data_IF_763900072998
#
_entry.id   IF_763900072998
#
_cell.length_a   1.000
_cell.length_b   1.000
_cell.length_c   1.000
_cell.angle_alpha   90.00
_cell.angle_beta   90.00
_cell.angle_gamma   90.00
#
_symmetry.space_group_name_H-M   'P 1'
#
loop_
_entity.id
_entity.type
_entity.pdbx_description
1 polymer ?
2 non-polymer ?
3 non-polymer ?
4 non-polymer ?
5 non-polymer ?
6 water ?
#
# COMPACT_ATOMS: atom_id res chain seq x y z
N UNK A 3 23.83 -9.46 1.85
CA UNK A 3 24.93 -8.56 2.29
C UNK A 3 24.63 -7.95 3.66
N UNK A 4 25.67 -7.83 4.48
CA UNK A 4 25.52 -7.26 5.81
C UNK A 4 25.32 -5.75 5.71
N UNK A 5 26.02 -5.14 4.75
CA UNK A 5 25.93 -3.70 4.53
C UNK A 5 24.54 -3.24 4.14
N UNK A 6 23.91 -3.96 3.20
CA UNK A 6 22.57 -3.60 2.75
C UNK A 6 21.57 -3.67 3.90
N UNK A 7 21.54 -4.80 4.60
CA UNK A 7 20.62 -5.00 5.71
C UNK A 7 20.79 -3.92 6.78
N UNK A 8 22.04 -3.63 7.15
CA UNK A 8 22.32 -2.62 8.17
C UNK A 8 21.99 -1.22 7.65
N UNK A 9 22.16 -1.01 6.36
CA UNK A 9 21.89 0.30 5.75
C UNK A 9 20.38 0.57 5.75
N UNK A 10 19.60 -0.42 5.36
CA UNK A 10 18.15 -0.26 5.34
C UNK A 10 17.58 -0.11 6.74
N UNK A 11 18.08 -0.91 7.69
CA UNK A 11 17.59 -0.82 9.05
C UNK A 11 17.98 0.53 9.66
N UNK A 12 19.10 1.07 9.23
CA UNK A 12 19.57 2.36 9.73
C UNK A 12 18.61 3.46 9.30
N UNK A 13 18.24 3.42 8.03
CA UNK A 13 17.32 4.39 7.47
C UNK A 13 15.96 4.24 8.13
N UNK A 14 15.60 2.99 8.44
CA UNK A 14 14.32 2.70 9.06
C UNK A 14 14.19 3.34 10.45
N UNK A 15 15.20 3.17 11.29
CA UNK A 15 15.17 3.76 12.62
C UNK A 15 15.08 5.28 12.51
N UNK A 16 15.83 5.83 11.57
CA UNK A 16 15.85 7.26 11.33
C UNK A 16 14.45 7.75 10.98
N UNK A 17 13.84 7.09 9.99
CA UNK A 17 12.49 7.45 9.57
C UNK A 17 11.57 7.35 10.77
N UNK A 18 11.69 6.27 11.52
CA UNK A 18 10.86 6.07 12.69
C UNK A 18 11.15 7.17 13.71
N UNK A 19 12.41 7.60 13.75
CA UNK A 19 12.80 8.64 14.68
C UNK A 19 11.98 9.90 14.47
N UNK A 20 11.94 10.36 13.23
CA UNK A 20 11.18 11.56 12.90
C UNK A 20 9.78 11.52 13.51
N UNK A 21 9.18 10.33 13.51
CA UNK A 21 7.83 10.16 14.06
C UNK A 21 7.82 9.87 15.55
N UNK A 22 9.00 9.74 16.14
CA UNK A 22 9.08 9.45 17.55
C UNK A 22 8.57 8.05 17.86
N UNK A 23 8.80 7.14 16.94
CA UNK A 23 8.36 5.75 17.10
C UNK A 23 9.59 4.90 17.39
N UNK A 24 9.40 3.87 18.22
CA UNK A 24 10.50 2.98 18.58
C UNK A 24 10.53 1.74 17.70
N UNK A 25 11.73 1.32 17.31
CA UNK A 25 11.90 0.14 16.48
C UNK A 25 12.20 -1.10 17.30
N UNK A 26 11.89 -2.26 16.74
CA UNK A 26 12.12 -3.54 17.40
C UNK A 26 12.97 -4.42 16.50
N UNK A 27 14.28 -4.40 16.75
CA UNK A 27 15.23 -5.17 15.97
C UNK A 27 14.85 -6.64 15.87
N UNK A 28 14.27 -7.17 16.94
CA UNK A 28 13.85 -8.57 17.00
C UNK A 28 12.83 -8.90 15.91
N UNK A 29 11.95 -7.95 15.62
CA UNK A 29 10.91 -8.16 14.63
C UNK A 29 11.23 -7.54 13.27
N UNK A 30 12.39 -6.92 13.13
CA UNK A 30 12.77 -6.31 11.88
C UNK A 30 13.93 -7.00 11.18
N UNK A 31 15.02 -7.25 11.92
CA UNK A 31 16.20 -7.87 11.35
C UNK A 31 16.00 -9.26 10.74
N UNK A 32 15.31 -10.16 11.46
CA UNK A 32 15.09 -11.50 10.91
C UNK A 32 14.40 -11.43 9.55
N UNK A 33 13.54 -10.43 9.39
CA UNK A 33 12.79 -10.26 8.15
C UNK A 33 13.67 -9.67 7.04
N UNK A 34 14.41 -8.61 7.36
CA UNK A 34 15.28 -7.99 6.36
C UNK A 34 16.35 -8.97 5.85
N UNK A 35 16.88 -9.80 6.74
CA UNK A 35 17.88 -10.77 6.37
C UNK A 35 17.31 -11.77 5.37
N UNK A 36 16.17 -12.34 5.70
CA UNK A 36 15.52 -13.30 4.83
C UNK A 36 15.39 -12.76 3.41
N UNK A 37 15.21 -11.45 3.28
CA UNK A 37 15.07 -10.86 1.96
C UNK A 37 16.22 -9.90 1.62
N UNK A 38 17.41 -10.21 2.11
CA UNK A 38 18.59 -9.38 1.88
C UNK A 38 18.95 -9.23 0.40
N UNK A 39 18.73 -10.28 -0.38
CA UNK A 39 19.07 -10.23 -1.80
C UNK A 39 18.24 -9.22 -2.59
N UNK A 40 17.17 -8.70 -1.99
CA UNK A 40 16.30 -7.75 -2.67
C UNK A 40 16.70 -6.31 -2.39
N UNK A 41 17.35 -6.09 -1.25
CA UNK A 41 17.76 -4.75 -0.82
C UNK A 41 18.86 -4.10 -1.66
N UNK A 42 19.21 -4.71 -2.79
CA UNK A 42 20.24 -4.16 -3.65
C UNK A 42 19.74 -2.98 -4.47
N UNK A 43 20.24 -1.80 -4.16
CA UNK A 43 19.86 -0.58 -4.86
C UNK A 43 19.83 -0.79 -6.37
N UNK A 44 18.72 -0.42 -7.00
CA UNK A 44 18.60 -0.58 -8.44
C UNK A 44 17.17 -0.89 -8.85
N UNK A 45 16.79 -2.15 -8.70
CA UNK A 45 15.44 -2.55 -9.04
C UNK A 45 14.67 -2.82 -7.77
N UNK A 46 15.08 -2.15 -6.69
CA UNK A 46 14.46 -2.30 -5.38
C UNK A 46 13.59 -1.12 -4.98
N UNK A 47 12.47 -1.42 -4.34
CA UNK A 47 11.56 -0.39 -3.88
C UNK A 47 11.36 -0.56 -2.38
N UNK A 48 11.69 0.47 -1.62
CA UNK A 48 11.52 0.42 -0.17
C UNK A 48 10.81 1.69 0.26
N UNK A 49 9.77 1.52 1.06
CA UNK A 49 8.96 2.64 1.54
C UNK A 49 8.80 2.60 3.05
N UNK A 50 8.79 3.79 3.65
CA UNK A 50 8.58 3.92 5.09
C UNK A 50 7.34 4.79 5.21
N UNK A 51 6.25 4.23 5.73
CA UNK A 51 4.99 4.97 5.79
C UNK A 51 4.42 5.31 7.15
N UNK A 52 3.85 6.51 7.23
CA UNK A 52 3.24 7.02 8.45
C UNK A 52 1.76 7.25 8.19
N UNK A 53 0.96 7.32 9.26
CA UNK A 53 -0.47 7.55 9.15
C UNK A 53 -0.91 8.46 10.29
N UNK A 54 -1.92 9.29 10.04
CA UNK A 54 -2.42 10.23 11.04
C UNK A 54 -3.43 9.60 12.00
N UNK A 55 -3.90 10.42 12.94
CA UNK A 55 -4.88 9.99 13.91
C UNK A 55 -4.48 8.82 14.79
N UNK A 56 -5.42 7.90 14.97
CA UNK A 56 -5.20 6.73 15.80
C UNK A 56 -4.15 5.80 15.21
N UNK A 57 -3.71 6.09 14.00
CA UNK A 57 -2.71 5.25 13.33
C UNK A 57 -1.34 5.90 13.32
N UNK A 58 -1.20 6.99 14.08
CA UNK A 58 0.07 7.72 14.11
C UNK A 58 1.20 7.19 14.97
N UNK A 59 0.98 6.09 15.69
CA UNK A 59 2.05 5.55 16.55
C UNK A 59 2.73 4.33 15.96
N UNK A 60 2.70 4.19 14.63
CA UNK A 60 3.33 3.05 13.99
C UNK A 60 4.03 3.44 12.70
N UNK A 61 4.98 2.60 12.29
CA UNK A 61 5.69 2.85 11.05
C UNK A 61 5.78 1.56 10.25
N UNK A 62 5.18 1.59 9.07
CA UNK A 62 5.16 0.45 8.17
C UNK A 62 6.31 0.54 7.18
N UNK A 63 6.83 -0.62 6.79
CA UNK A 63 7.88 -0.67 5.80
C UNK A 63 7.48 -1.67 4.73
N UNK A 64 7.53 -1.23 3.48
CA UNK A 64 7.17 -2.06 2.34
C UNK A 64 8.44 -2.34 1.55
N UNK A 65 8.64 -3.60 1.17
CA UNK A 65 9.82 -3.99 0.42
C UNK A 65 9.47 -4.88 -0.76
N UNK A 66 9.94 -4.50 -1.94
CA UNK A 66 9.66 -5.28 -3.14
C UNK A 66 10.44 -6.60 -3.08
N UNK A 67 9.89 -7.63 -3.70
CA UNK A 67 10.52 -8.94 -3.74
C UNK A 67 10.26 -9.55 -5.13
N UNK A 68 11.31 -9.68 -5.94
CA UNK A 68 11.17 -10.24 -7.30
C UNK A 68 10.61 -11.66 -7.26
N UNK A 69 9.83 -12.02 -8.27
CA UNK A 69 9.22 -13.34 -8.32
C UNK A 69 10.25 -14.47 -8.34
N UNK A 70 11.46 -14.13 -8.76
CA UNK A 70 12.55 -15.11 -8.83
C UNK A 70 12.92 -15.61 -7.44
N UNK A 71 12.71 -14.77 -6.44
CA UNK A 71 13.04 -15.16 -5.08
C UNK A 71 12.03 -16.15 -4.50
N UNK A 72 10.88 -16.30 -5.17
CA UNK A 72 9.87 -17.23 -4.71
C UNK A 72 8.77 -16.60 -3.89
N UNK A 73 7.67 -17.33 -3.72
CA UNK A 73 6.52 -16.87 -2.95
C UNK A 73 7.00 -16.42 -1.57
N UNK A 74 6.85 -15.13 -1.25
CA UNK A 74 7.30 -14.61 0.06
C UNK A 74 6.50 -15.08 1.28
N UNK A 75 5.23 -15.44 1.11
CA UNK A 75 4.47 -15.91 2.26
C UNK A 75 4.97 -17.32 2.56
N UNK A 76 5.21 -18.09 1.50
CA UNK A 76 5.72 -19.45 1.66
C UNK A 76 7.05 -19.35 2.40
N UNK A 77 7.80 -18.30 2.09
CA UNK A 77 9.09 -18.08 2.74
C UNK A 77 9.01 -17.71 4.22
N UNK A 78 8.14 -16.77 4.58
CA UNK A 78 8.03 -16.36 5.97
C UNK A 78 7.46 -17.46 6.87
N UNK A 79 6.60 -18.31 6.33
CA UNK A 79 6.03 -19.37 7.14
C UNK A 79 7.10 -20.46 7.35
N UNK A 80 7.75 -20.86 6.26
CA UNK A 80 8.79 -21.88 6.31
C UNK A 80 9.94 -21.54 7.24
N UNK A 81 10.29 -20.26 7.30
CA UNK A 81 11.40 -19.83 8.14
C UNK A 81 10.97 -19.52 9.58
N UNK A 82 9.68 -19.67 9.86
CA UNK A 82 9.18 -19.43 11.20
C UNK A 82 9.03 -17.98 11.60
N UNK A 83 8.87 -17.09 10.61
CA UNK A 83 8.70 -15.66 10.89
C UNK A 83 7.24 -15.27 11.03
N UNK A 84 6.34 -16.14 10.59
CA UNK A 84 4.92 -15.86 10.71
C UNK A 84 4.16 -17.18 10.70
N UNK A 85 3.10 -17.30 11.50
CA UNK A 85 2.32 -18.54 11.54
C UNK A 85 1.15 -18.57 10.57
N UNK A 86 0.90 -19.73 9.96
CA UNK A 86 -0.23 -19.86 9.06
C UNK A 86 -1.47 -19.62 9.90
N UNK A 87 -2.36 -18.76 9.41
CA UNK A 87 -3.58 -18.42 10.13
C UNK A 87 -4.62 -19.53 10.10
N UNK A 88 -4.49 -20.46 9.15
CA UNK A 88 -5.46 -21.53 9.03
C UNK A 88 -6.74 -20.98 8.42
N UNK A 89 -6.61 -19.82 7.78
CA UNK A 89 -7.71 -19.11 7.15
C UNK A 89 -7.46 -19.03 5.64
N UNK A 90 -8.51 -18.81 4.82
CA UNK A 90 -8.32 -18.73 3.37
C UNK A 90 -7.20 -17.77 2.94
N UNK A 91 -6.93 -16.77 3.77
CA UNK A 91 -5.88 -15.81 3.43
C UNK A 91 -4.55 -16.52 3.24
N UNK A 92 -4.41 -17.70 3.85
CA UNK A 92 -3.17 -18.46 3.74
C UNK A 92 -2.92 -18.98 2.32
N UNK A 93 -3.98 -19.12 1.54
CA UNK A 93 -3.83 -19.63 0.18
C UNK A 93 -3.92 -18.58 -0.90
N UNK A 94 -4.41 -17.39 -0.57
CA UNK A 94 -4.61 -16.35 -1.57
C UNK A 94 -3.39 -15.91 -2.38
N UNK A 95 -2.24 -15.70 -1.73
CA UNK A 95 -1.09 -15.29 -2.52
C UNK A 95 -0.81 -16.39 -3.52
N UNK A 96 -0.73 -17.63 -3.04
CA UNK A 96 -0.46 -18.77 -3.91
C UNK A 96 -1.50 -18.98 -5.01
N UNK A 97 -2.78 -18.89 -4.67
CA UNK A 97 -3.84 -19.07 -5.66
C UNK A 97 -3.81 -17.97 -6.72
N UNK A 98 -3.34 -16.80 -6.33
CA UNK A 98 -3.26 -15.65 -7.24
C UNK A 98 -2.20 -15.89 -8.30
N UNK A 99 -1.05 -16.42 -7.87
CA UNK A 99 0.04 -16.70 -8.79
C UNK A 99 -0.36 -17.88 -9.70
N UNK A 100 -1.29 -18.68 -9.22
CA UNK A 100 -1.79 -19.82 -9.97
C UNK A 100 -2.75 -19.41 -11.11
N UNK A 101 -3.68 -18.50 -10.81
CA UNK A 101 -4.67 -18.05 -11.79
C UNK A 101 -4.31 -16.81 -12.61
N UNK A 102 -3.27 -16.09 -12.23
CA UNK A 102 -2.92 -14.86 -12.95
C UNK A 102 -1.42 -14.64 -13.07
N UNK A 103 -1.03 -13.80 -14.03
CA UNK A 103 0.39 -13.49 -14.27
C UNK A 103 0.87 -12.51 -13.19
N UNK A 104 1.75 -12.97 -12.32
CA UNK A 104 2.29 -12.10 -11.29
C UNK A 104 3.69 -11.71 -11.71
N UNK A 105 3.91 -10.42 -11.85
CA UNK A 105 5.19 -9.88 -12.30
C UNK A 105 6.15 -9.50 -11.17
N UNK A 106 5.63 -9.40 -9.96
CA UNK A 106 6.45 -9.02 -8.83
C UNK A 106 5.70 -9.17 -7.52
N UNK A 107 6.45 -9.29 -6.43
CA UNK A 107 5.89 -9.42 -5.09
C UNK A 107 6.39 -8.26 -4.23
N UNK A 108 5.88 -8.20 -3.00
CA UNK A 108 6.31 -7.22 -2.02
C UNK A 108 5.79 -7.68 -0.67
N UNK A 109 6.46 -7.26 0.40
CA UNK A 109 6.01 -7.61 1.74
C UNK A 109 5.93 -6.33 2.53
N UNK A 110 5.12 -6.36 3.58
CA UNK A 110 4.92 -5.20 4.41
C UNK A 110 5.06 -5.63 5.86
N UNK A 111 5.68 -4.76 6.66
CA UNK A 111 5.86 -5.04 8.07
C UNK A 111 5.68 -3.74 8.86
N UNK A 112 5.74 -3.85 10.18
CA UNK A 112 5.61 -2.69 11.07
C UNK A 112 6.85 -2.77 11.96
N UNK A 113 7.44 -1.64 12.28
CA UNK A 113 8.67 -1.64 13.09
C UNK A 113 8.56 -2.27 14.47
N UNK A 114 7.34 -2.48 14.96
CA UNK A 114 7.16 -3.07 16.27
C UNK A 114 6.39 -4.38 16.20
N UNK A 115 5.68 -4.59 15.10
CA UNK A 115 4.88 -5.80 14.97
C UNK A 115 5.43 -6.84 14.01
N UNK A 116 6.35 -6.42 13.14
CA UNK A 116 6.92 -7.34 12.19
C UNK A 116 6.03 -7.58 10.98
N UNK A 117 6.31 -8.67 10.26
CA UNK A 117 5.57 -9.03 9.04
C UNK A 117 4.05 -9.03 9.21
N UNK A 118 3.34 -8.51 8.21
CA UNK A 118 1.89 -8.48 8.25
C UNK A 118 1.19 -8.66 6.90
N UNK A 119 1.87 -8.36 5.80
CA UNK A 119 1.24 -8.53 4.50
C UNK A 119 2.15 -8.72 3.28
N UNK A 120 1.58 -9.29 2.23
CA UNK A 120 2.29 -9.49 0.97
C UNK A 120 1.50 -8.77 -0.10
N UNK A 121 2.13 -8.63 -1.26
CA UNK A 121 1.52 -7.97 -2.40
C UNK A 121 1.78 -8.81 -3.63
N UNK A 122 0.84 -8.81 -4.56
CA UNK A 122 1.01 -9.52 -5.81
C UNK A 122 0.80 -8.44 -6.88
N UNK A 123 1.84 -8.18 -7.68
CA UNK A 123 1.74 -7.18 -8.74
C UNK A 123 1.49 -7.83 -10.08
N UNK A 124 0.71 -7.17 -10.93
CA UNK A 124 0.44 -7.72 -12.25
C UNK A 124 1.07 -6.82 -13.30
N UNK A 125 1.31 -7.36 -14.51
CA UNK A 125 1.91 -6.59 -15.60
C UNK A 125 1.04 -5.39 -15.94
N UNK A 126 1.66 -4.23 -16.05
CA UNK A 126 0.94 -3.00 -16.35
C UNK A 126 0.16 -3.11 -17.66
N UNK A 127 0.66 -3.91 -18.61
CA UNK A 127 -0.02 -4.06 -19.89
C UNK A 127 -0.88 -5.30 -20.00
N UNK A 128 -1.18 -5.92 -18.84
CA UNK A 128 -2.00 -7.14 -18.78
C UNK A 128 -2.60 -7.30 -17.40
N UNK A 129 -3.25 -6.25 -16.90
CA UNK A 129 -3.82 -6.31 -15.57
C UNK A 129 -5.14 -7.07 -15.58
N UNK A 130 -5.46 -7.77 -14.48
CA UNK A 130 -6.73 -8.49 -14.42
C UNK A 130 -7.89 -7.55 -14.06
N UNK A 131 -9.10 -7.96 -14.41
CA UNK A 131 -10.28 -7.18 -14.10
C UNK A 131 -10.90 -7.78 -12.85
N UNK A 132 -11.98 -7.18 -12.36
CA UNK A 132 -12.64 -7.69 -11.16
C UNK A 132 -13.15 -9.10 -11.41
N UNK A 133 -13.66 -9.34 -12.61
CA UNK A 133 -14.18 -10.65 -12.98
C UNK A 133 -13.13 -11.73 -12.74
N UNK A 134 -11.95 -11.55 -13.33
CA UNK A 134 -10.85 -12.51 -13.18
C UNK A 134 -10.41 -12.73 -11.73
N UNK A 135 -10.38 -11.66 -10.94
CA UNK A 135 -9.97 -11.76 -9.56
C UNK A 135 -10.96 -12.55 -8.68
N UNK A 136 -12.24 -12.21 -8.74
CA UNK A 136 -13.25 -12.89 -7.93
C UNK A 136 -13.30 -14.40 -8.17
N UNK A 137 -12.70 -14.83 -9.28
CA UNK A 137 -12.67 -16.25 -9.66
C UNK A 137 -11.66 -17.04 -8.82
N UNK A 138 -10.65 -16.37 -8.28
CA UNK A 138 -9.66 -17.05 -7.46
C UNK A 138 -10.41 -17.63 -6.27
N UNK A 139 -10.29 -18.95 -6.04
CA UNK A 139 -10.95 -19.70 -4.96
C UNK A 139 -10.89 -19.14 -3.54
N UNK A 140 -9.72 -18.66 -3.14
CA UNK A 140 -9.53 -18.13 -1.79
C UNK A 140 -9.75 -16.62 -1.68
N UNK A 141 -10.20 -16.00 -2.75
CA UNK A 141 -10.46 -14.56 -2.76
C UNK A 141 -11.72 -14.31 -1.94
N UNK A 142 -11.77 -13.19 -1.20
CA UNK A 142 -12.98 -12.92 -0.39
C UNK A 142 -14.22 -12.91 -1.29
N UNK A 143 -15.33 -13.50 -0.81
CA UNK A 143 -16.56 -13.53 -1.60
C UNK A 143 -17.02 -12.10 -1.88
N UNK A 144 -16.62 -11.19 -0.98
CA UNK A 144 -16.97 -9.78 -1.09
C UNK A 144 -16.58 -9.14 -2.40
N UNK A 145 -15.53 -9.64 -3.05
CA UNK A 145 -15.11 -9.04 -4.32
C UNK A 145 -16.17 -9.25 -5.41
N UNK A 146 -16.66 -10.48 -5.55
CA UNK A 146 -17.67 -10.76 -6.56
C UNK A 146 -18.94 -10.00 -6.23
N UNK A 147 -19.29 -9.96 -4.95
CA UNK A 147 -20.49 -9.27 -4.51
C UNK A 147 -20.44 -7.77 -4.76
N UNK A 148 -19.25 -7.23 -4.99
CA UNK A 148 -19.09 -5.80 -5.24
C UNK A 148 -18.76 -5.48 -6.69
N UNK A 149 -18.75 -6.51 -7.54
CA UNK A 149 -18.44 -6.35 -8.96
C UNK A 149 -19.26 -5.28 -9.67
N UNK A 150 -20.57 -5.31 -9.48
CA UNK A 150 -21.47 -4.36 -10.12
C UNK A 150 -21.19 -2.93 -9.66
N UNK A 151 -20.97 -2.78 -8.35
CA UNK A 151 -20.67 -1.48 -7.78
C UNK A 151 -19.37 -0.94 -8.40
N UNK A 152 -18.31 -1.74 -8.37
CA UNK A 152 -17.03 -1.34 -8.93
C UNK A 152 -17.22 -0.90 -10.38
N UNK A 153 -17.93 -1.71 -11.15
CA UNK A 153 -18.19 -1.42 -12.56
C UNK A 153 -18.89 -0.07 -12.75
N UNK A 154 -19.87 0.19 -11.90
CA UNK A 154 -20.63 1.42 -11.98
C UNK A 154 -19.76 2.67 -11.84
N UNK A 155 -18.61 2.55 -11.17
CA UNK A 155 -17.74 3.71 -11.01
C UNK A 155 -16.45 3.66 -11.81
N UNK A 156 -16.38 2.71 -12.73
CA UNK A 156 -15.18 2.61 -13.56
C UNK A 156 -13.98 1.96 -12.93
N UNK A 157 -14.16 1.36 -11.77
CA UNK A 157 -13.05 0.67 -11.10
C UNK A 157 -12.97 -0.68 -11.79
N UNK A 158 -12.01 -0.82 -12.70
CA UNK A 158 -11.86 -2.05 -13.46
C UNK A 158 -10.50 -2.73 -13.34
N UNK A 159 -9.47 -2.15 -13.95
CA UNK A 159 -8.15 -2.75 -13.91
C UNK A 159 -7.43 -2.62 -12.57
N UNK A 160 -6.89 -3.74 -12.13
CA UNK A 160 -6.18 -3.87 -10.87
C UNK A 160 -4.69 -4.08 -11.11
N UNK A 161 -3.89 -3.13 -10.66
CA UNK A 161 -2.43 -3.17 -10.82
C UNK A 161 -1.76 -4.11 -9.80
N UNK A 162 -2.46 -4.39 -8.70
CA UNK A 162 -1.92 -5.30 -7.69
C UNK A 162 -2.92 -5.48 -6.54
N UNK A 163 -2.68 -6.51 -5.74
CA UNK A 163 -3.53 -6.77 -4.58
C UNK A 163 -2.61 -6.95 -3.40
N UNK A 164 -3.16 -6.80 -2.20
CA UNK A 164 -2.37 -7.03 -1.00
C UNK A 164 -3.20 -7.88 -0.08
N UNK A 165 -2.51 -8.65 0.74
CA UNK A 165 -3.12 -9.55 1.73
C UNK A 165 -2.57 -9.22 3.12
N UNK A 166 -3.47 -8.88 4.04
CA UNK A 166 -3.06 -8.58 5.40
C UNK A 166 -3.43 -9.82 6.20
N UNK A 167 -2.40 -10.57 6.61
CA UNK A 167 -2.56 -11.80 7.36
C UNK A 167 -3.03 -11.65 8.80
N UNK A 168 -2.79 -10.50 9.40
CA UNK A 168 -3.22 -10.26 10.78
C UNK A 168 -4.67 -9.80 10.85
N UNK A 169 -5.09 -8.98 9.91
CA UNK A 169 -6.46 -8.50 9.92
C UNK A 169 -7.35 -9.29 8.98
N UNK A 170 -6.73 -10.20 8.21
CA UNK A 170 -7.47 -11.01 7.24
C UNK A 170 -8.27 -10.09 6.32
N UNK A 171 -7.56 -9.18 5.65
CA UNK A 171 -8.17 -8.22 4.74
C UNK A 171 -7.38 -8.17 3.44
N UNK A 172 -8.08 -7.79 2.37
CA UNK A 172 -7.49 -7.70 1.03
C UNK A 172 -7.74 -6.32 0.42
N UNK A 173 -6.71 -5.75 -0.19
CA UNK A 173 -6.82 -4.45 -0.85
C UNK A 173 -6.74 -4.68 -2.36
N UNK A 174 -7.59 -3.98 -3.11
CA UNK A 174 -7.57 -4.07 -4.57
C UNK A 174 -7.08 -2.71 -5.07
N UNK A 175 -5.87 -2.66 -5.61
CA UNK A 175 -5.34 -1.39 -6.09
C UNK A 175 -5.72 -1.15 -7.55
N UNK A 176 -6.81 -0.41 -7.75
CA UNK A 176 -7.32 -0.09 -9.07
C UNK A 176 -6.42 0.92 -9.78
N UNK A 177 -6.21 0.72 -11.08
CA UNK A 177 -5.33 1.58 -11.87
C UNK A 177 -6.00 2.08 -13.16
N UNK A 178 -5.26 2.85 -13.95
CA UNK A 178 -5.79 3.41 -15.18
C UNK A 178 -7.15 4.03 -14.90
N UNK A 179 -7.20 4.89 -13.88
CA UNK A 179 -8.44 5.54 -13.47
C UNK A 179 -8.88 6.63 -14.45
N UNK A 180 -10.11 6.54 -14.93
CA UNK A 180 -10.64 7.54 -15.85
C UNK A 180 -10.90 8.83 -15.08
N UNK A 181 -10.88 9.96 -15.78
CA UNK A 181 -11.11 11.26 -15.17
C UNK A 181 -12.48 11.29 -14.49
N UNK A 182 -13.46 10.64 -15.11
CA UNK A 182 -14.80 10.61 -14.57
C UNK A 182 -14.85 10.02 -13.17
N UNK A 183 -14.25 8.85 -13.01
CA UNK A 183 -14.22 8.16 -11.72
C UNK A 183 -13.69 9.05 -10.60
N UNK A 184 -12.71 9.89 -10.90
CA UNK A 184 -12.11 10.76 -9.89
C UNK A 184 -12.75 12.13 -9.72
N UNK A 185 -13.80 12.43 -10.49
CA UNK A 185 -14.45 13.72 -10.34
C UNK A 185 -15.31 13.69 -9.09
N UNK A 186 -15.50 14.87 -8.49
CA UNK A 186 -16.28 15.00 -7.25
C UNK A 186 -17.60 14.26 -7.24
N UNK A 187 -18.41 14.45 -8.28
CA UNK A 187 -19.70 13.81 -8.36
C UNK A 187 -19.60 12.28 -8.25
N UNK A 188 -18.66 11.70 -8.97
CA UNK A 188 -18.44 10.26 -8.95
C UNK A 188 -17.92 9.76 -7.59
N UNK A 189 -16.92 10.46 -7.06
CA UNK A 189 -16.35 10.07 -5.77
C UNK A 189 -17.41 10.07 -4.67
N UNK A 190 -18.21 11.13 -4.60
CA UNK A 190 -19.26 11.23 -3.58
C UNK A 190 -20.31 10.13 -3.68
N UNK A 191 -20.74 9.80 -4.89
CA UNK A 191 -21.72 8.75 -5.08
C UNK A 191 -21.13 7.43 -4.60
N UNK A 192 -19.86 7.22 -4.89
CA UNK A 192 -19.16 6.01 -4.48
C UNK A 192 -19.11 5.90 -2.97
N UNK A 193 -18.65 6.95 -2.29
CA UNK A 193 -18.56 6.90 -0.83
C UNK A 193 -19.95 6.73 -0.24
N UNK A 194 -20.90 7.47 -0.77
CA UNK A 194 -22.28 7.40 -0.31
C UNK A 194 -22.76 5.94 -0.38
N UNK A 195 -22.57 5.31 -1.54
CA UNK A 195 -22.99 3.93 -1.69
C UNK A 195 -22.26 2.96 -0.77
N UNK A 196 -20.98 3.23 -0.49
CA UNK A 196 -20.21 2.36 0.38
C UNK A 196 -20.41 2.75 1.85
N UNK A 197 -21.21 3.79 2.07
CA UNK A 197 -21.49 4.26 3.42
C UNK A 197 -20.26 4.77 4.15
N UNK A 198 -19.40 5.51 3.45
CA UNK A 198 -18.19 6.02 4.06
C UNK A 198 -18.21 7.52 4.34
N UNK A 199 -17.23 7.95 5.13
CA UNK A 199 -17.08 9.37 5.48
C UNK A 199 -17.11 10.23 4.24
N UNK A 200 -17.89 11.31 4.28
CA UNK A 200 -17.99 12.23 3.16
C UNK A 200 -16.83 13.21 3.16
N UNK A 201 -16.03 13.22 2.09
CA UNK A 201 -14.89 14.14 2.01
C UNK A 201 -15.36 15.56 1.65
N UNK A 202 -14.61 16.58 2.08
CA UNK A 202 -14.99 17.95 1.77
C UNK A 202 -14.23 18.44 0.54
N UNK A 203 -14.34 19.74 0.27
CA UNK A 203 -13.69 20.33 -0.90
C UNK A 203 -12.21 19.98 -1.01
N UNK A 204 -11.49 20.09 0.11
CA UNK A 204 -10.08 19.77 0.12
C UNK A 204 -9.83 18.31 -0.22
N UNK A 205 -10.59 17.42 0.43
CA UNK A 205 -10.45 15.99 0.18
C UNK A 205 -10.76 15.60 -1.25
N UNK A 206 -11.79 16.21 -1.82
CA UNK A 206 -12.20 15.90 -3.19
C UNK A 206 -11.17 16.37 -4.22
N UNK A 207 -10.56 17.53 -3.97
CA UNK A 207 -9.54 18.05 -4.86
C UNK A 207 -8.38 17.05 -4.88
N UNK A 208 -8.07 16.49 -3.71
CA UNK A 208 -7.01 15.51 -3.57
C UNK A 208 -7.34 14.22 -4.34
N UNK A 209 -8.57 13.76 -4.21
CA UNK A 209 -8.98 12.54 -4.90
C UNK A 209 -8.84 12.68 -6.42
N UNK A 210 -9.18 13.86 -6.93
CA UNK A 210 -9.11 14.14 -8.37
C UNK A 210 -7.70 13.96 -8.91
N UNK A 211 -6.71 14.14 -8.04
CA UNK A 211 -5.30 14.03 -8.39
C UNK A 211 -4.76 12.60 -8.25
N UNK A 212 -5.58 11.69 -7.72
CA UNK A 212 -5.17 10.30 -7.49
C UNK A 212 -4.73 9.49 -8.70
N UNK A 213 -3.74 8.63 -8.50
CA UNK A 213 -3.26 7.76 -9.58
C UNK A 213 -3.69 6.32 -9.24
N UNK A 214 -4.11 6.11 -8.00
CA UNK A 214 -4.54 4.79 -7.55
C UNK A 214 -5.64 4.93 -6.51
N UNK A 215 -6.60 4.01 -6.52
CA UNK A 215 -7.70 4.00 -5.55
C UNK A 215 -7.81 2.57 -5.05
N UNK A 216 -7.88 2.37 -3.73
CA UNK A 216 -8.03 1.01 -3.21
C UNK A 216 -8.97 0.76 -2.05
N UNK A 217 -9.94 -0.14 -2.26
CA UNK A 217 -10.91 -0.50 -1.23
C UNK A 217 -10.36 -1.69 -0.46
N UNK A 218 -10.75 -1.82 0.81
CA UNK A 218 -10.32 -2.94 1.63
C UNK A 218 -11.54 -3.84 1.86
N UNK A 219 -11.38 -5.14 1.61
CA UNK A 219 -12.46 -6.11 1.77
C UNK A 219 -12.06 -7.21 2.76
N UNK A 220 -13.05 -7.93 3.27
CA UNK A 220 -12.79 -9.01 4.22
C UNK A 220 -13.63 -10.24 3.89
N UNK A 221 -13.32 -11.35 4.55
CA UNK A 221 -14.01 -12.63 4.34
C UNK A 221 -15.29 -12.77 5.16
N UNK A 222 -15.49 -11.90 6.14
CA UNK A 222 -16.67 -11.97 6.99
C UNK A 222 -17.96 -11.38 6.39
N UNK A 223 -17.85 -10.24 5.73
CA UNK A 223 -19.01 -9.59 5.13
C UNK A 223 -18.72 -9.05 3.74
N UNK A 224 -19.76 -8.58 3.06
CA UNK A 224 -19.59 -8.04 1.72
C UNK A 224 -19.39 -6.53 1.80
N UNK A 225 -19.41 -6.00 3.01
CA UNK A 225 -19.24 -4.57 3.22
C UNK A 225 -17.77 -4.14 3.16
N UNK A 226 -17.47 -3.18 2.31
CA UNK A 226 -16.12 -2.67 2.18
C UNK A 226 -15.75 -1.95 3.47
N UNK A 227 -14.59 -2.29 4.04
CA UNK A 227 -14.11 -1.70 5.29
C UNK A 227 -13.68 -0.23 5.19
N UNK A 228 -12.99 0.11 4.11
CA UNK A 228 -12.53 1.46 3.92
C UNK A 228 -12.08 1.64 2.47
N UNK A 229 -11.85 2.89 2.08
CA UNK A 229 -11.44 3.21 0.70
C UNK A 229 -10.33 4.26 0.73
N UNK A 230 -9.23 3.98 0.04
CA UNK A 230 -8.11 4.92 0.03
C UNK A 230 -7.73 5.46 -1.36
N UNK A 231 -7.47 6.75 -1.42
CA UNK A 231 -7.06 7.42 -2.65
C UNK A 231 -5.58 7.78 -2.48
N UNK A 232 -4.75 7.39 -3.44
CA UNK A 232 -3.31 7.65 -3.34
C UNK A 232 -2.83 8.67 -4.38
N UNK A 233 -1.89 9.52 -3.96
CA UNK A 233 -1.32 10.56 -4.81
C UNK A 233 0.20 10.48 -4.76
N UNK A 234 0.84 10.50 -5.92
CA UNK A 234 2.29 10.43 -5.99
C UNK A 234 2.85 11.81 -6.35
N UNK A 235 3.81 12.31 -5.60
CA UNK A 235 4.35 13.64 -5.88
C UNK A 235 5.65 13.96 -5.16
N UNK A 236 6.30 15.04 -5.59
CA UNK A 236 7.54 15.49 -4.96
C UNK A 236 7.18 16.60 -3.98
N UNK A 237 5.96 17.12 -4.13
CA UNK A 237 5.43 18.19 -3.29
C UNK A 237 5.23 17.69 -1.86
N UNK A 238 5.94 18.29 -0.88
CA UNK A 238 5.82 17.89 0.52
C UNK A 238 4.74 18.58 1.34
N UNK A 239 3.81 19.26 0.68
CA UNK A 239 2.72 19.94 1.38
C UNK A 239 1.33 19.49 0.91
N UNK A 240 1.22 18.26 0.41
CA UNK A 240 -0.06 17.77 -0.10
C UNK A 240 -1.01 17.03 0.82
N UNK A 241 -0.71 16.92 2.11
CA UNK A 241 -1.62 16.20 3.00
C UNK A 241 -2.99 16.88 2.96
N UNK A 242 -4.05 16.11 2.65
CA UNK A 242 -5.40 16.66 2.56
C UNK A 242 -6.11 16.87 3.90
N UNK A 243 -5.44 17.56 4.82
CA UNK A 243 -6.02 17.82 6.13
C UNK A 243 -6.02 19.32 6.41
N UNK A 244 -6.99 19.76 7.22
CA UNK A 244 -7.11 21.17 7.56
C UNK A 244 -6.62 21.39 8.98
N UNK A 245 -6.23 20.29 9.64
CA UNK A 245 -5.73 20.33 11.00
C UNK A 245 -4.26 20.73 11.04
N UNK A 246 -3.98 21.92 11.56
CA UNK A 246 -2.61 22.43 11.66
C UNK A 246 -1.65 21.38 12.19
N UNK A 247 -2.15 20.48 13.03
CA UNK A 247 -1.31 19.43 13.58
C UNK A 247 -0.76 18.53 12.48
N UNK A 248 -1.63 18.06 11.60
CA UNK A 248 -1.21 17.19 10.50
C UNK A 248 -0.35 17.94 9.50
N UNK A 249 -0.87 19.07 9.03
CA UNK A 249 -0.18 19.89 8.04
C UNK A 249 1.28 20.07 8.44
N UNK A 250 1.52 20.13 9.74
CA UNK A 250 2.87 20.31 10.27
C UNK A 250 3.66 19.00 10.24
N UNK A 251 3.18 18.03 10.99
CA UNK A 251 3.83 16.72 11.11
C UNK A 251 4.14 16.05 9.76
N UNK A 252 3.20 16.13 8.83
CA UNK A 252 3.42 15.50 7.52
C UNK A 252 4.46 16.25 6.69
N UNK A 253 4.45 17.57 6.75
CA UNK A 253 5.42 18.35 6.00
C UNK A 253 6.81 18.01 6.52
N UNK A 254 6.91 17.86 7.84
CA UNK A 254 8.16 17.53 8.50
C UNK A 254 8.68 16.21 7.96
N UNK A 255 7.86 15.17 8.08
CA UNK A 255 8.22 13.83 7.62
C UNK A 255 8.59 13.86 6.15
N UNK A 256 7.78 14.58 5.37
CA UNK A 256 7.96 14.69 3.93
C UNK A 256 9.27 15.36 3.48
N UNK A 257 9.82 16.25 4.30
CA UNK A 257 11.06 16.92 3.92
C UNK A 257 12.28 16.39 4.66
N UNK A 258 12.05 15.54 5.66
CA UNK A 258 13.15 14.98 6.44
C UNK A 258 13.28 13.47 6.34
N UNK A 259 12.48 12.85 5.48
CA UNK A 259 12.51 11.39 5.32
C UNK A 259 13.77 10.91 4.62
N UNK A 260 14.35 9.80 5.11
CA UNK A 260 15.57 9.27 4.49
C UNK A 260 15.31 8.63 3.15
N UNK A 261 16.23 8.83 2.21
CA UNK A 261 16.13 8.24 0.88
C UNK A 261 17.54 8.04 0.34
N UNK A 262 17.74 6.95 -0.39
CA UNK A 262 19.04 6.62 -0.94
C UNK A 262 19.36 7.34 -2.24
N UNK A 263 18.38 7.43 -3.13
CA UNK A 263 18.57 8.07 -4.42
C UNK A 263 18.87 9.58 -4.36
N UNK A 264 19.97 9.94 -3.68
CA UNK A 264 20.38 11.34 -3.58
C UNK A 264 20.65 11.88 -4.98
N UNK A 265 20.19 13.09 -5.25
CA UNK A 265 20.38 13.69 -6.55
C UNK A 265 19.02 14.05 -7.12
N UNK A 266 18.01 13.31 -6.66
CA UNK A 266 16.65 13.55 -7.09
C UNK A 266 15.89 13.94 -5.84
N UNK A 267 14.64 14.35 -6.02
CA UNK A 267 13.83 14.75 -4.89
C UNK A 267 13.06 13.54 -4.40
N UNK A 268 12.79 13.51 -3.09
CA UNK A 268 12.06 12.41 -2.48
C UNK A 268 10.79 12.09 -3.26
N UNK A 269 10.53 10.80 -3.42
CA UNK A 269 9.32 10.36 -4.08
C UNK A 269 8.36 10.13 -2.92
N UNK A 270 7.20 10.78 -2.98
CA UNK A 270 6.21 10.68 -1.92
C UNK A 270 4.88 10.16 -2.46
N UNK A 271 4.13 9.46 -1.61
CA UNK A 271 2.82 8.96 -1.99
C UNK A 271 1.88 9.22 -0.83
N UNK A 272 0.95 10.14 -1.04
CA UNK A 272 -0.01 10.49 0.00
C UNK A 272 -1.25 9.62 -0.11
N UNK A 273 -1.97 9.55 1.00
CA UNK A 273 -3.18 8.76 1.00
C UNK A 273 -4.28 9.39 1.83
N UNK A 274 -5.48 9.31 1.31
CA UNK A 274 -6.66 9.82 1.99
C UNK A 274 -7.53 8.59 2.14
N UNK A 275 -7.76 8.17 3.37
CA UNK A 275 -8.56 6.99 3.62
C UNK A 275 -9.88 7.36 4.27
N UNK A 276 -10.95 6.78 3.74
CA UNK A 276 -12.29 7.01 4.23
C UNK A 276 -12.87 5.72 4.77
N UNK A 277 -13.22 5.74 6.06
CA UNK A 277 -13.83 4.59 6.70
C UNK A 277 -15.26 5.03 7.04
N UNK A 278 -16.10 4.11 7.54
CA UNK A 278 -17.47 4.50 7.85
C UNK A 278 -17.59 5.65 8.86
N UNK A 279 -16.72 5.65 9.87
CA UNK A 279 -16.80 6.67 10.90
C UNK A 279 -15.82 7.83 10.81
N UNK A 280 -14.74 7.68 10.06
CA UNK A 280 -13.76 8.75 9.98
C UNK A 280 -13.04 8.85 8.64
N UNK A 281 -12.03 9.72 8.65
CA UNK A 281 -11.16 9.97 7.52
C UNK A 281 -9.77 10.21 8.13
N UNK A 282 -8.76 9.53 7.61
CA UNK A 282 -7.40 9.75 8.11
C UNK A 282 -6.43 9.83 6.92
N UNK A 283 -5.22 10.28 7.20
CA UNK A 283 -4.23 10.51 6.16
C UNK A 283 -2.98 9.63 6.27
N UNK A 284 -2.37 9.34 5.13
CA UNK A 284 -1.19 8.48 5.12
C UNK A 284 -0.09 9.07 4.25
N UNK A 285 1.15 8.73 4.56
CA UNK A 285 2.28 9.24 3.79
C UNK A 285 3.45 8.28 3.75
N UNK A 286 3.79 7.85 2.54
CA UNK A 286 4.90 6.94 2.38
C UNK A 286 6.05 7.68 1.72
N UNK A 287 7.23 7.63 2.32
CA UNK A 287 8.41 8.27 1.77
C UNK A 287 9.33 7.15 1.29
N UNK A 288 9.52 7.09 -0.03
CA UNK A 288 10.35 6.06 -0.63
C UNK A 288 11.82 6.22 -0.24
N UNK A 289 12.41 5.12 0.21
CA UNK A 289 13.81 5.09 0.56
C UNK A 289 14.53 4.65 -0.71
N UNK A 290 13.94 3.69 -1.40
CA UNK A 290 14.47 3.18 -2.66
C UNK A 290 13.40 3.31 -3.73
N UNK A 291 13.79 3.73 -4.93
CA UNK A 291 12.86 3.87 -6.03
C UNK A 291 13.44 3.22 -7.28
N UNK A 292 12.59 3.06 -8.28
CA UNK A 292 12.99 2.48 -9.56
C UNK A 292 12.38 3.38 -10.60
N UNK A 293 12.61 3.09 -11.88
CA UNK A 293 12.05 3.93 -12.93
C UNK A 293 10.53 3.92 -12.86
N UNK A 294 9.97 2.84 -12.34
CA UNK A 294 8.51 2.74 -12.23
C UNK A 294 7.95 3.98 -11.56
N UNK A 295 8.57 4.39 -10.46
CA UNK A 295 8.15 5.57 -9.73
C UNK A 295 8.52 6.84 -10.51
N UNK A 296 9.67 6.81 -11.17
CA UNK A 296 10.11 7.96 -11.96
C UNK A 296 9.09 8.23 -13.05
N UNK A 297 8.54 7.17 -13.59
CA UNK A 297 7.54 7.31 -14.63
C UNK A 297 6.23 7.85 -14.10
N UNK A 298 5.81 7.36 -12.94
CA UNK A 298 4.56 7.79 -12.32
C UNK A 298 4.56 9.28 -12.02
N UNK A 299 5.72 9.80 -11.64
CA UNK A 299 5.85 11.22 -11.33
C UNK A 299 5.65 12.09 -12.57
N UNK A 300 6.07 11.60 -13.73
CA UNK A 300 5.92 12.35 -14.98
C UNK A 300 4.48 12.33 -15.42
N UNK A 301 3.83 11.17 -15.23
CA UNK A 301 2.44 11.01 -15.64
C UNK A 301 1.42 11.69 -14.75
N UNK A 302 1.66 11.70 -13.44
CA UNK A 302 0.71 12.30 -12.50
C UNK A 302 1.20 13.49 -11.70
N UNK A 303 2.48 13.81 -11.79
CA UNK A 303 2.99 14.96 -11.04
C UNK A 303 3.71 15.94 -11.96
#
# INVERSE_FOLDING_TARGET
MSEAADVERVYAAMEEAAGLLGVACARDKIYPLLSTFQDTLVEGGSVVVFSMASGRHSTELDFSISVPTSHGDPYATVVEKGLFPATGHPVDDLLADTQKHLPVSMFAIDGEVTGGFKKTYAFFPTDNMPGVAELSAIPSMPPAVAENAELFARYGLDKVQMTSMDYKKRQVNLYFSELSAQTLEAESVLALVRELGLHVPNELGLKFCKRSFSVYPTLNWETGKIDRLCFAVISNDPTLVPSSDEGDIEKFHNYATKAPYAYVGEKRTLVYGLTLSPKEEYYKLGAYYHITDVQRGLLKAFDSLED
#
